data_IF_304505760238
#
_entry.id   IF_304505760238
#
_cell.length_a   1.000
_cell.length_b   1.000
_cell.length_c   1.000
_cell.angle_alpha   90.00
_cell.angle_beta   90.00
_cell.angle_gamma   90.00
#
_symmetry.space_group_name_H-M   'P 1'
#
loop_
_entity.id
_entity.type
_entity.pdbx_description
1 polymer ?
#
# COMPACT_ATOMS: atom_id res chain seq x y z
N UNK A 1 2.19 -0.32 14.44
CA UNK A 1 0.74 0.40 13.78
C UNK A 1 0.72 1.85 14.74
N UNK A 2 0.27 2.84 13.98
CA UNK A 2 0.18 4.09 15.09
C UNK A 2 -1.22 4.63 13.90
N UNK A 3 -2.45 4.90 14.89
CA UNK A 3 -3.27 5.93 14.26
C UNK A 3 -3.55 7.26 14.30
N UNK A 4 -4.03 8.03 13.61
CA UNK A 4 -3.97 9.50 13.67
C UNK A 4 -5.16 9.88 13.83
N UNK A 5 -5.13 11.01 14.85
CA UNK A 5 -6.55 11.61 14.73
C UNK A 5 -6.67 12.89 13.79
N UNK A 6 -7.85 12.99 13.11
CA UNK A 6 -8.07 14.00 12.10
C UNK A 6 -8.58 14.81 12.41
N UNK A 7 -9.01 16.05 12.08
CA UNK A 7 -9.54 17.55 12.21
C UNK A 7 -11.08 16.92 12.01
N UNK A 8 -11.42 15.89 10.78
CA UNK A 8 -12.69 14.75 10.56
C UNK A 8 -13.27 13.81 11.56
N UNK A 9 -14.30 13.92 12.05
CA UNK A 9 -14.30 12.47 13.05
C UNK A 9 -14.65 10.90 12.01
N UNK A 10 -15.33 11.37 10.96
CA UNK A 10 -15.50 10.43 9.75
C UNK A 10 -14.39 9.57 9.47
N UNK A 11 -13.14 10.46 9.38
CA UNK A 11 -11.78 9.79 9.06
C UNK A 11 -10.56 9.29 10.00
N UNK A 12 -10.31 8.41 9.71
CA UNK A 12 -9.29 7.64 10.80
C UNK A 12 -7.96 7.27 9.38
N UNK A 13 -6.99 7.53 10.09
CA UNK A 13 -5.24 7.58 9.34
C UNK A 13 -4.50 6.56 10.07
N UNK A 14 -3.94 5.33 9.38
CA UNK A 14 -3.11 4.21 10.11
C UNK A 14 -2.19 3.61 9.52
N UNK A 15 -1.31 3.86 10.09
CA UNK A 15 0.13 3.78 9.35
C UNK A 15 1.07 2.63 10.42
N UNK A 16 1.57 1.79 9.54
CA UNK A 16 2.32 0.38 10.08
C UNK A 16 3.13 -0.27 9.01
N UNK A 17 3.77 -1.22 9.27
CA UNK A 17 4.77 -1.75 8.37
C UNK A 17 4.28 -3.71 7.97
N UNK A 18 4.51 -3.76 7.08
CA UNK A 18 4.19 -4.95 6.68
C UNK A 18 5.60 -6.16 6.97
N UNK A 19 5.33 -7.03 7.96
CA UNK A 19 6.79 -8.03 7.86
C UNK A 19 6.22 -9.30 6.94
N UNK A 20 6.80 -9.71 6.29
CA UNK A 20 6.13 -10.59 5.00
C UNK A 20 7.58 -11.57 3.98
N UNK A 21 6.97 -12.49 3.72
CA UNK A 21 8.47 -13.82 3.19
C UNK A 21 7.45 -13.96 1.63
N UNK A 22 8.31 -13.81 1.16
CA UNK A 22 8.23 -14.09 -0.50
C UNK A 22 7.76 -15.82 -0.83
N UNK A 23 6.43 -16.52 -0.56
CA UNK A 23 6.65 -17.73 -0.71
C UNK A 23 7.30 -18.64 -1.57
N UNK A 24 7.54 -18.42 -2.60
CA UNK A 24 8.17 -18.26 -4.04
C UNK A 24 9.84 -18.67 -3.61
N UNK A 25 10.63 -17.96 -2.94
CA UNK A 25 12.06 -17.54 -2.46
C UNK A 25 12.29 -18.18 -1.06
N UNK A 26 11.27 -17.74 -0.12
CA UNK A 26 11.90 -17.58 1.12
C UNK A 26 12.24 -16.50 1.75
N UNK A 27 12.47 -15.11 0.97
CA UNK A 27 13.09 -14.21 1.17
C UNK A 27 12.10 -13.01 2.00
N UNK A 28 12.68 -12.92 3.42
CA UNK A 28 11.80 -12.04 4.23
C UNK A 28 12.11 -10.07 3.26
N UNK A 29 10.87 -9.72 3.58
CA UNK A 29 10.72 -8.63 3.33
C UNK A 29 10.18 -7.58 4.37
N UNK A 30 10.04 -6.38 4.60
CA UNK A 30 9.64 -5.08 5.20
C UNK A 30 9.08 -4.37 4.63
N UNK A 31 7.70 -3.59 4.26
CA UNK A 31 7.43 -2.36 3.66
C UNK A 31 6.17 -1.92 4.48
N UNK A 32 6.06 -0.14 4.32
CA UNK A 32 5.17 0.40 4.97
C UNK A 32 3.85 0.89 4.20
N UNK A 33 3.24 1.13 5.24
CA UNK A 33 2.03 1.38 4.65
C UNK A 33 1.30 2.40 5.27
N UNK A 34 0.10 3.26 4.80
CA UNK A 34 -0.62 3.85 4.78
C UNK A 34 -2.34 4.06 4.58
N UNK A 35 -3.29 3.64 5.45
CA UNK A 35 -4.64 3.64 4.99
C UNK A 35 -5.18 4.70 5.57
N UNK A 36 -6.15 5.01 5.11
CA UNK A 36 -6.91 6.55 5.09
C UNK A 36 -8.19 5.61 5.01
N UNK A 37 -9.00 5.84 5.77
CA UNK A 37 -10.37 4.83 5.77
C UNK A 37 -11.35 6.23 6.34
N UNK A 38 -12.71 6.18 5.58
CA UNK A 38 -13.76 6.47 5.87
C UNK A 38 -15.05 5.98 6.40
N UNK A 39 -15.01 6.62 8.16
CA UNK A 39 -16.22 5.86 8.83
C UNK A 39 -17.40 6.62 9.13
N UNK A 40 -18.29 5.71 8.85
CA UNK A 40 -19.80 6.01 8.99
C UNK A 40 -20.75 5.11 9.68
N UNK A 41 -21.47 5.42 10.84
CA UNK A 41 -22.09 4.45 11.71
C UNK A 41 -21.45 3.09 12.06
N UNK A 42 -20.37 3.39 12.23
CA UNK A 42 -19.51 2.52 12.90
C UNK A 42 -18.89 1.44 11.84
N UNK A 43 -19.02 1.59 10.64
CA UNK A 43 -18.73 1.00 9.28
C UNK A 43 -17.77 1.70 8.38
N UNK A 44 -16.51 1.02 8.10
CA UNK A 44 -15.55 1.82 7.04
C UNK A 44 -16.72 1.24 5.74
N UNK A 45 -16.91 2.86 5.31
CA UNK A 45 -17.18 3.48 3.65
C UNK A 45 -16.33 3.48 2.66
N UNK A 46 -15.37 3.53 2.98
CA UNK A 46 -14.27 4.00 1.77
C UNK A 46 -12.87 3.39 2.20
N UNK A 47 -12.09 3.00 1.26
CA UNK A 47 -10.92 3.26 2.06
C UNK A 47 -9.73 3.21 1.05
N UNK A 48 -8.42 3.39 1.17
CA UNK A 48 -7.46 4.12 0.44
C UNK A 48 -6.34 3.73 0.98
N UNK A 49 -5.28 2.94 0.46
CA UNK A 49 -3.99 2.53 1.20
C UNK A 49 -3.15 2.73 0.16
N UNK A 50 -1.92 3.37 0.46
CA UNK A 50 -0.52 4.18 0.08
C UNK A 50 0.59 2.79 0.49
N UNK A 51 1.10 2.38 -0.63
CA UNK A 51 2.01 1.91 -0.76
C UNK A 51 3.30 1.97 -1.33
N UNK A 52 4.73 1.63 -1.46
CA UNK A 52 5.79 1.25 -1.87
C UNK A 52 5.20 0.19 -3.21
N UNK A 53 4.65 0.74 -4.57
CA UNK A 53 4.20 -0.72 -5.44
C UNK A 53 5.65 -0.75 -5.74
N UNK A 54 6.38 0.15 -6.28
CA UNK A 54 7.91 -0.23 -6.84
C UNK A 54 8.38 -1.29 -6.38
N UNK A 55 8.97 -0.74 -4.66
CA UNK A 55 9.22 -1.76 -4.04
C UNK A 55 8.66 -3.01 -3.78
N UNK A 56 7.28 -3.26 -3.62
CA UNK A 56 6.62 -4.36 -4.20
C UNK A 56 7.24 -5.28 -5.52
N UNK A 57 7.24 -4.14 -6.23
CA UNK A 57 6.69 -5.19 -7.55
C UNK A 57 8.96 -5.78 -8.12
N UNK A 58 9.81 -5.06 -7.06
CA UNK A 58 11.12 -5.62 -7.18
C UNK A 58 11.10 -6.48 -5.98
N UNK A 59 10.64 -7.11 -4.91
CA UNK A 59 10.70 -7.79 -4.14
C UNK A 59 9.74 -9.25 -4.77
N UNK A 60 8.62 -8.84 -5.53
CA UNK A 60 8.11 -10.47 -6.58
C UNK A 60 8.92 -10.12 -7.79
N UNK A 61 9.98 -9.75 -8.24
CA UNK A 61 10.90 -9.74 -9.20
C UNK A 61 10.44 -9.29 -10.34
N UNK A 62 9.42 -8.35 -10.57
CA UNK A 62 8.40 -7.72 -11.52
C UNK A 62 8.75 -6.32 -11.90
N UNK A 63 9.99 -5.89 -11.11
CA UNK A 63 9.80 -4.44 -11.00
C UNK A 63 10.04 -4.25 -12.77
N UNK A 64 11.13 -4.99 -13.68
CA UNK A 64 10.90 -4.48 -15.24
C UNK A 64 9.41 -4.34 -15.93
N UNK A 65 8.75 -5.43 -15.85
CA UNK A 65 7.77 -5.64 -16.09
C UNK A 65 6.56 -4.39 -15.77
N UNK A 66 6.68 -3.32 -14.53
CA UNK A 66 6.11 -2.33 -13.81
C UNK A 66 6.64 -1.50 -15.01
N UNK A 67 8.16 -1.22 -15.24
CA UNK A 67 8.49 -0.25 -15.52
C UNK A 67 8.44 -0.04 -17.44
N UNK A 68 8.08 -1.28 -17.96
CA UNK A 68 7.62 -1.29 -19.19
C UNK A 68 6.47 -0.97 -19.23
N UNK A 69 5.31 -1.50 -18.40
CA UNK A 69 4.26 -0.93 -18.30
C UNK A 69 3.89 0.56 -18.03
N UNK A 70 4.10 1.33 -17.28
CA UNK A 70 4.40 2.32 -17.34
C UNK A 70 4.79 3.93 -18.37
N UNK A 71 5.79 3.10 -18.85
CA UNK A 71 6.44 3.76 -20.11
C UNK A 71 6.04 3.29 -21.23
N UNK A 72 5.43 2.32 -21.89
CA UNK A 72 4.18 2.28 -22.68
C UNK A 72 2.32 2.90 -22.27
N UNK A 73 2.27 3.47 -21.50
CA UNK A 73 0.92 4.00 -21.19
C UNK A 73 1.36 5.33 -21.16
N UNK A 74 2.22 6.29 -21.33
CA UNK A 74 2.82 7.60 -21.83
C UNK A 74 2.72 7.55 -23.30
N UNK A 75 2.43 6.84 -24.25
CA UNK A 75 2.52 6.76 -25.31
C UNK A 75 0.74 6.70 -26.14
N UNK A 76 0.12 6.74 -25.28
CA UNK A 76 -1.43 7.03 -25.71
C UNK A 76 -2.12 8.53 -25.49
#
# INVERSE_FOLDING_TARGET
MLVHQTADPEVAIAEWDYDGVVTGTGRNFRVSNIQVSRVRGGKIVASRDYHNHAFMAAVMGRLPALIAALTNSDSA
#
